data_IF_676611322287
#
_entry.id   IF_676611322287
#
_cell.length_a   1.000
_cell.length_b   1.000
_cell.length_c   1.000
_cell.angle_alpha   90.00
_cell.angle_beta   90.00
_cell.angle_gamma   90.00
#
_symmetry.space_group_name_H-M   'P 1'
#
loop_
_entity.id
_entity.type
_entity.pdbx_description
1 polymer ?
#
# COMPACT_ATOMS: atom_id res chain seq x y z
N UNK A 1 -14.83 15.27 -6.31
CA UNK A 1 -13.60 15.80 -5.43
C UNK A 1 -12.30 15.29 -5.68
N UNK A 2 -11.23 15.75 -5.57
CA UNK A 2 -9.45 15.28 -6.27
C UNK A 2 -9.52 13.95 -5.22
N UNK A 3 -9.03 13.34 -5.04
CA UNK A 3 -8.80 12.47 -4.03
C UNK A 3 -7.18 12.46 -4.00
N UNK A 4 -6.91 12.32 -2.55
CA UNK A 4 -5.03 12.42 -1.86
C UNK A 4 -4.90 10.76 -2.11
N UNK A 5 -3.23 10.82 -2.40
CA UNK A 5 -2.62 9.41 -2.26
C UNK A 5 -1.93 9.61 -1.37
N UNK A 6 -1.57 8.47 -0.04
CA UNK A 6 -1.18 8.74 0.70
C UNK A 6 0.17 7.55 1.01
N UNK A 7 0.98 7.72 1.20
CA UNK A 7 2.58 6.97 0.74
C UNK A 7 2.51 6.74 1.85
N UNK A 8 2.51 4.86 2.33
CA UNK A 8 3.37 4.40 3.53
C UNK A 8 4.64 4.46 3.09
N UNK A 9 5.70 5.27 4.30
CA UNK A 9 6.95 5.20 3.97
C UNK A 9 7.82 5.66 5.62
N UNK A 10 7.24 5.08 6.42
CA UNK A 10 7.65 4.81 7.88
C UNK A 10 8.43 3.65 8.18
N UNK A 11 8.10 2.09 7.21
CA UNK A 11 9.04 0.97 7.64
C UNK A 11 10.34 1.10 6.85
N UNK A 12 10.65 2.26 6.87
CA UNK A 12 11.98 2.49 5.74
C UNK A 12 12.99 2.58 6.29
N UNK A 13 14.16 1.65 5.86
CA UNK A 13 15.71 2.09 6.06
C UNK A 13 16.29 0.65 6.94
N UNK A 14 15.31 -0.01 8.37
CA UNK A 14 15.40 -1.00 8.81
C UNK A 14 16.53 -1.85 8.59
N UNK A 15 16.51 -2.27 6.69
CA UNK A 15 17.70 -3.40 6.91
C UNK A 15 18.80 -2.94 5.91
N UNK A 16 18.79 -1.66 5.68
CA UNK A 16 20.01 -1.48 4.92
C UNK A 16 20.86 -0.03 5.19
N UNK A 17 20.42 1.11 6.53
CA UNK A 17 21.21 1.34 7.31
C UNK A 17 20.91 2.68 6.33
N UNK A 18 19.95 3.30 5.80
CA UNK A 18 20.00 4.15 4.87
C UNK A 18 18.29 4.53 4.31
N UNK A 19 17.79 5.46 3.65
CA UNK A 19 16.73 5.45 2.97
C UNK A 19 16.61 4.57 1.42
N UNK A 20 16.43 3.52 1.40
CA UNK A 20 16.38 2.63 0.15
C UNK A 20 15.53 3.44 -0.89
N UNK A 21 14.46 4.03 -0.30
CA UNK A 21 13.44 4.67 -1.54
C UNK A 21 14.35 5.79 -2.15
N UNK A 22 15.62 6.26 -2.07
CA UNK A 22 16.17 7.10 -2.85
C UNK A 22 17.34 6.37 -3.64
N UNK A 23 17.32 4.92 -3.78
CA UNK A 23 17.54 4.01 -4.84
C UNK A 23 16.87 4.45 -6.12
N UNK A 24 17.71 5.29 -6.95
CA UNK A 24 17.21 5.87 -8.11
C UNK A 24 17.00 4.69 -9.49
N UNK A 25 16.41 4.38 -9.92
CA UNK A 25 15.76 3.13 -10.51
C UNK A 25 15.92 3.30 -11.92
N UNK A 26 14.98 4.61 -12.16
CA UNK A 26 15.08 5.66 -13.49
C UNK A 26 16.34 6.14 -13.90
N UNK A 27 16.58 6.34 -15.28
CA UNK A 27 17.28 7.23 -15.65
C UNK A 27 17.77 8.48 -15.50
N UNK A 28 16.88 9.32 -14.58
CA UNK A 28 17.42 10.37 -14.14
C UNK A 28 17.48 10.52 -12.76
N UNK A 29 17.42 9.05 -12.07
CA UNK A 29 17.76 8.98 -10.63
C UNK A 29 16.33 8.79 -9.67
N UNK A 30 15.07 9.19 -11.21
CA UNK A 30 13.82 8.42 -10.60
C UNK A 30 13.40 6.68 -9.90
N UNK A 31 13.12 7.34 -8.61
CA UNK A 31 12.32 6.20 -7.36
C UNK A 31 11.30 5.24 -7.90
N UNK A 32 10.87 4.19 -7.61
CA UNK A 32 9.60 3.58 -7.62
C UNK A 32 8.69 4.42 -7.10
N UNK A 33 8.85 5.09 -6.42
CA UNK A 33 7.96 6.40 -5.87
C UNK A 33 7.93 7.15 -6.64
N UNK A 34 8.19 8.05 -7.20
CA UNK A 34 8.10 8.97 -8.22
C UNK A 34 7.62 8.47 -9.47
N UNK A 35 7.88 7.35 -10.00
CA UNK A 35 6.36 6.83 -10.91
C UNK A 35 4.96 6.58 -10.51
N UNK A 36 4.79 6.26 -9.21
CA UNK A 36 3.53 6.24 -8.50
C UNK A 36 3.11 7.59 -8.06
N UNK A 37 3.40 8.76 -8.35
CA UNK A 37 3.08 10.37 -7.81
C UNK A 37 2.85 10.19 -9.56
N UNK A 38 3.76 10.96 -10.30
CA UNK A 38 3.47 10.74 -11.53
C UNK A 38 1.97 10.51 -12.03
N UNK A 39 1.71 9.28 -11.96
CA UNK A 39 0.62 8.29 -12.40
C UNK A 39 -0.84 8.45 -11.64
N UNK A 40 -0.27 9.05 -10.44
CA UNK A 40 -1.26 9.73 -9.29
C UNK A 40 -1.78 10.75 -10.24
N UNK A 41 -0.79 11.51 -10.26
CA UNK A 41 -1.14 13.13 -11.48
C UNK A 41 -1.71 13.07 -12.33
N UNK A 42 -1.44 12.32 -13.05
CA UNK A 42 -2.50 11.52 -14.41
C UNK A 42 -3.58 11.15 -14.52
N UNK A 43 -4.09 10.47 -12.98
CA UNK A 43 -5.02 9.60 -12.88
C UNK A 43 -6.04 10.72 -11.71
N UNK A 44 -5.33 12.03 -11.81
CA UNK A 44 -6.22 13.27 -11.12
C UNK A 44 -6.62 13.61 -9.48
N UNK A 45 -5.60 12.61 -8.91
CA UNK A 45 -5.09 13.27 -7.68
C UNK A 45 -5.08 14.57 -7.48
N UNK A 46 -5.00 15.47 -6.36
CA UNK A 46 -5.16 16.01 -6.05
C UNK A 46 -4.17 16.90 -5.18
N UNK A 47 -3.43 15.68 -4.37
CA UNK A 47 -2.44 15.83 -3.25
C UNK A 47 -1.96 14.55 -2.80
N UNK A 48 -0.76 14.59 -2.00
CA UNK A 48 0.02 13.30 -1.86
C UNK A 48 0.24 13.87 -0.43
N UNK A 49 0.40 12.88 -0.10
CA UNK A 49 0.94 12.94 2.32
C UNK A 49 1.35 11.70 2.20
N UNK A 50 2.65 11.96 2.77
CA UNK A 50 3.99 10.81 3.11
C UNK A 50 3.57 10.47 4.54
N UNK A 51 3.65 9.19 5.12
CA UNK A 51 3.92 8.49 6.25
C UNK A 51 5.22 8.21 6.20
N UNK A 52 6.29 8.99 7.54
CA UNK A 52 7.72 9.08 7.74
C UNK A 52 7.80 8.68 8.86
N UNK A 53 9.04 8.61 9.34
CA UNK A 53 9.57 8.67 10.79
C UNK A 53 9.72 10.18 10.99
N UNK A 54 9.95 10.92 12.19
CA UNK A 54 10.42 11.85 12.25
C UNK A 54 11.83 12.13 12.25
N UNK A 55 12.68 11.14 12.36
CA UNK A 55 14.08 11.01 12.60
C UNK A 55 14.71 11.24 10.95
N UNK A 56 13.82 11.15 10.06
CA UNK A 56 14.39 11.21 8.48
C UNK A 56 13.46 12.36 7.69
N UNK A 57 12.91 13.29 8.61
CA UNK A 57 11.97 14.65 7.57
C UNK A 57 13.06 15.46 7.13
N UNK A 58 14.26 15.86 7.55
CA UNK A 58 14.91 17.50 7.03
C UNK A 58 15.29 16.45 6.12
N UNK A 59 15.81 15.44 5.79
CA UNK A 59 16.34 14.28 4.51
C UNK A 59 15.22 13.92 3.64
N UNK A 60 14.26 13.78 4.08
CA UNK A 60 12.91 13.61 3.46
C UNK A 60 12.68 14.83 2.39
N UNK A 61 12.39 16.22 3.18
CA UNK A 61 11.80 17.63 2.50
C UNK A 61 13.10 17.81 1.43
N UNK A 62 14.00 17.77 1.42
CA UNK A 62 15.20 18.08 1.31
C UNK A 62 15.49 17.33 -0.28
N UNK A 63 15.41 15.83 -0.26
CA UNK A 63 15.40 15.01 -1.11
C UNK A 63 14.53 14.38 -2.30
N UNK A 64 13.26 14.34 -1.41
CA UNK A 64 12.11 13.70 -1.81
C UNK A 64 11.07 14.85 -2.02
N UNK A 65 10.41 15.72 -1.21
CA UNK A 65 9.54 16.71 -1.24
C UNK A 65 9.13 17.66 -2.60
N UNK A 66 11.01 18.21 -2.24
CA UNK A 66 11.22 19.54 -3.54
C UNK A 66 11.33 18.53 -4.92
N UNK A 67 11.22 17.77 -4.90
CA UNK A 67 10.89 17.12 -6.23
C UNK A 67 9.11 17.49 -7.16
N UNK A 68 8.62 17.54 -5.94
CA UNK A 68 7.54 17.62 -6.18
C UNK A 68 6.88 18.94 -5.95
N UNK A 69 7.80 19.81 -5.95
CA UNK A 69 7.62 20.98 -6.03
C UNK A 69 6.49 21.90 -7.21
N UNK A 70 5.36 22.54 -7.55
CA UNK A 70 4.54 23.04 -8.34
C UNK A 70 4.12 21.94 -9.33
N UNK A 71 4.22 20.74 -9.49
CA UNK A 71 3.25 19.30 -9.54
C UNK A 71 2.55 18.91 -9.42
N UNK A 72 2.67 18.57 -7.72
CA UNK A 72 1.37 18.38 -6.99
C UNK A 72 1.60 18.57 -5.33
N UNK A 73 0.54 19.37 -4.54
CA UNK A 73 0.76 19.72 -3.14
C UNK A 73 1.28 18.45 -1.90
N UNK A 74 1.88 18.21 -1.37
CA UNK A 74 2.99 17.52 -0.72
C UNK A 74 3.10 17.82 0.97
N UNK A 75 2.46 16.22 1.67
CA UNK A 75 2.57 16.89 3.14
C UNK A 75 3.15 15.79 3.58
N UNK A 76 3.68 15.56 4.81
CA UNK A 76 4.38 14.73 5.65
C UNK A 76 3.51 14.77 6.54
N UNK A 77 3.23 13.14 7.45
CA UNK A 77 2.71 12.97 8.30
C UNK A 77 3.93 11.74 9.22
N UNK A 78 4.24 11.82 10.40
CA UNK A 78 4.66 11.32 11.36
C UNK A 78 4.34 9.68 11.93
N UNK A 79 4.89 8.44 12.06
CA UNK A 79 4.71 7.71 12.62
C UNK A 79 5.79 7.10 13.89
N UNK A 80 5.11 6.86 15.04
CA UNK A 80 6.08 6.70 16.22
C UNK A 80 5.55 5.44 16.81
N UNK A 81 6.22 5.15 17.59
CA UNK A 81 5.81 3.66 18.52
C UNK A 81 4.66 4.28 19.62
N UNK A 82 5.19 5.58 20.16
CA UNK A 82 4.44 6.18 20.86
C UNK A 82 3.05 7.40 20.73
N UNK A 83 3.10 7.28 19.81
CA UNK A 83 1.74 7.45 18.69
C UNK A 83 0.41 6.71 19.32
N UNK A 84 0.32 6.43 20.49
CA UNK A 84 -1.03 5.99 20.88
C UNK A 84 -2.02 6.38 21.34
N UNK A 85 -3.64 6.08 21.31
CA UNK A 85 -4.63 6.60 22.38
C UNK A 85 -4.32 6.78 23.65
N UNK A 86 -4.93 7.82 24.35
CA UNK A 86 -4.53 8.03 25.72
C UNK A 86 -5.17 6.71 26.66
N UNK A 87 -4.42 6.58 27.74
CA UNK A 87 -4.16 5.08 28.74
C UNK A 87 -3.90 4.08 28.28
N UNK A 88 -3.25 3.83 26.81
CA UNK A 88 -2.29 2.61 26.60
C UNK A 88 -0.96 3.52 26.54
N UNK A 89 0.69 2.21 26.28
CA UNK A 89 1.91 3.18 26.53
C UNK A 89 2.12 1.74 25.94
N UNK A 90 3.93 1.96 25.07
CA UNK A 90 4.39 1.01 24.66
C UNK A 90 4.88 -0.33 25.65
N UNK A 91 5.19 -1.51 25.17
CA UNK A 91 5.45 -2.22 26.28
C UNK A 91 7.01 -2.29 26.43
N UNK A 92 7.58 -2.77 27.18
CA UNK A 92 8.71 -2.76 27.51
C UNK A 92 9.65 -3.93 26.32
N UNK A 93 10.72 -3.16 25.72
CA UNK A 93 11.57 -3.70 24.40
C UNK A 93 10.87 -4.13 22.99
N UNK A 94 9.51 -3.00 23.03
CA UNK A 94 8.88 -3.00 21.69
C UNK A 94 9.67 -2.26 20.96
N UNK A 95 10.45 -2.95 18.98
CA UNK A 95 10.54 -1.98 18.87
C UNK A 95 10.30 -1.41 17.86
N UNK A 96 9.19 -2.58 17.20
CA UNK A 96 8.48 -2.97 15.94
C UNK A 96 7.26 -1.55 15.64
N UNK A 97 7.53 -1.15 14.64
CA UNK A 97 5.96 -0.27 14.56
C UNK A 97 5.04 -0.87 14.56
N UNK A 98 3.56 -0.70 15.11
CA UNK A 98 2.27 -0.92 15.47
C UNK A 98 1.54 -1.74 13.71
N UNK A 99 2.04 -1.50 12.60
CA UNK A 99 1.58 -1.71 11.54
C UNK A 99 0.82 -0.74 10.21
N UNK A 100 0.84 -1.29 9.13
CA UNK A 100 0.00 -0.41 8.08
C UNK A 100 -1.17 0.65 8.34
N UNK A 101 -2.32 -0.04 8.91
CA UNK A 101 -2.67 0.87 9.47
C UNK A 101 -2.89 1.71 10.53
N UNK A 102 -1.96 1.19 11.75
CA UNK A 102 -1.87 2.60 12.50
C UNK A 102 -0.81 3.58 11.41
N UNK A 103 0.22 3.36 10.43
CA UNK A 103 0.85 4.56 9.83
C UNK A 103 -0.53 4.95 8.90
N UNK A 104 -0.94 4.56 8.14
CA UNK A 104 -2.69 5.07 8.04
C UNK A 104 -3.12 6.39 8.89
N UNK A 105 -3.89 5.92 10.01
CA UNK A 105 -4.57 6.39 10.81
C UNK A 105 -3.17 7.94 11.34
N UNK A 106 -2.35 7.91 11.13
CA UNK A 106 -0.99 9.21 11.29
C UNK A 106 -1.59 10.37 10.44
N UNK A 107 -2.39 10.11 9.14
CA UNK A 107 -2.93 10.96 8.51
C UNK A 107 -4.25 11.94 8.48
N UNK A 108 -5.12 11.18 9.93
CA UNK A 108 -6.59 11.68 10.60
C UNK A 108 -6.79 13.28 9.98
N UNK A 109 -5.55 13.85 10.49
CA UNK A 109 -5.90 15.12 10.75
C UNK A 109 -5.73 15.82 8.91
N UNK A 110 -4.98 15.65 8.40
CA UNK A 110 -4.60 15.89 7.08
C UNK A 110 -5.52 15.57 5.92
N UNK A 111 -6.27 14.30 6.19
CA UNK A 111 -6.68 14.09 5.11
C UNK A 111 -8.11 13.90 5.25
N UNK A 112 -8.99 14.86 4.78
CA UNK A 112 -10.19 15.43 4.64
C UNK A 112 -11.30 14.77 3.46
N UNK A 113 -10.38 14.61 2.55
CA UNK A 113 -11.20 14.10 0.99
C UNK A 113 -11.08 12.70 1.11
N UNK A 114 -11.50 11.46 0.52
CA UNK A 114 -11.49 10.32 -0.14
C UNK A 114 -10.08 10.30 -0.75
N UNK A 115 -9.48 8.91 0.05
CA UNK A 115 -7.72 8.85 -0.38
C UNK A 115 -7.53 7.70 -0.54
N UNK A 116 -6.22 7.22 -1.29
CA UNK A 116 -5.90 5.57 -1.85
C UNK A 116 -4.74 5.76 -0.64
N UNK A 117 -4.31 4.44 -0.33
CA UNK A 117 -2.99 4.41 0.20
C UNK A 117 -2.05 2.96 -0.56
N UNK A 118 -0.88 3.57 -0.45
CA UNK A 118 0.07 2.21 -1.72
C UNK A 118 1.33 2.55 -0.20
N UNK A 119 2.13 1.48 -1.00
CA UNK A 119 3.05 1.31 -0.61
C UNK A 119 4.46 1.70 -1.23
N UNK A 120 5.20 2.47 -0.85
CA UNK A 120 6.55 3.58 -1.05
C UNK A 120 7.41 2.91 -2.00
N UNK A 121 7.45 1.87 -1.98
CA UNK A 121 8.83 0.48 -2.49
C UNK A 121 7.89 -0.62 -3.73
N UNK A 122 6.84 -0.43 -4.33
CA UNK A 122 6.08 -1.43 -4.88
C UNK A 122 5.33 -0.09 -6.19
N UNK A 123 5.69 -0.61 -7.21
CA UNK A 123 5.61 -0.25 -8.35
C UNK A 123 4.19 -0.70 -9.21
N UNK A 124 3.58 0.19 -9.25
CA UNK A 124 1.96 -0.37 -9.55
C UNK A 124 1.19 0.02 -10.62
N UNK A 125 2.04 0.68 -11.76
CA UNK A 125 1.96 1.06 -13.26
C UNK A 125 0.25 1.99 -13.07
N UNK A 126 0.45 2.82 -14.25
CA UNK A 126 -0.43 3.75 -14.46
C UNK A 126 -1.93 3.05 -13.92
N UNK A 127 -2.32 1.77 -14.99
CA UNK A 127 -3.91 1.48 -14.97
C UNK A 127 -4.60 1.20 -13.78
N UNK A 128 -3.63 0.83 -12.93
CA UNK A 128 -3.59 0.84 -11.18
C UNK A 128 -4.53 2.20 -11.18
N UNK A 129 -3.69 3.41 -10.70
CA UNK A 129 -4.03 4.75 -10.36
C UNK A 129 -5.05 5.03 -11.30
N UNK A 130 -5.61 4.82 -12.65
CA UNK A 130 -6.40 5.39 -13.32
C UNK A 130 -7.99 4.62 -12.22
N UNK A 131 -8.12 3.24 -12.63
CA UNK A 131 -9.03 2.70 -11.72
C UNK A 131 -9.57 3.02 -10.10
N UNK A 132 -8.79 3.46 -9.23
CA UNK A 132 -8.88 3.61 -8.34
C UNK A 132 -9.06 5.30 -8.13
N UNK A 133 -8.30 5.97 -8.42
CA UNK A 133 -8.67 7.51 -9.42
C UNK A 133 -10.28 7.68 -9.58
N UNK A 134 -10.31 7.09 -10.43
CA UNK A 134 -11.82 6.91 -11.00
C UNK A 134 -12.71 7.05 -10.06
N UNK A 135 -12.40 5.82 -9.20
CA UNK A 135 -13.50 4.92 -7.95
C UNK A 135 -13.57 6.43 -7.28
N UNK A 136 -12.74 7.08 -6.54
CA UNK A 136 -12.86 7.83 -4.98
C UNK A 136 -13.03 9.17 -6.02
N UNK A 137 -12.90 9.10 -7.09
CA UNK A 137 -13.58 10.85 -7.99
C UNK A 137 -15.21 10.99 -7.88
N UNK A 138 -15.55 9.27 -8.26
CA UNK A 138 -17.01 9.55 -8.59
C UNK A 138 -17.98 9.61 -7.29
N UNK A 139 -16.93 9.19 -6.15
CA UNK A 139 -17.92 8.88 -4.87
C UNK A 139 -18.72 10.40 -4.64
N UNK A 140 -20.10 10.28 -4.51
CA UNK A 140 -21.01 11.52 -3.98
C UNK A 140 -20.05 12.02 -2.89
N UNK A 141 -20.34 13.62 -2.50
CA UNK A 141 -20.11 14.06 -1.46
C UNK A 141 -20.90 13.23 -0.38
N UNK A 142 -19.91 13.31 0.50
CA UNK A 142 -20.45 12.90 1.99
C UNK A 142 -20.55 11.57 2.32
N UNK A 143 -20.08 10.65 0.97
CA UNK A 143 -19.67 8.97 0.87
C UNK A 143 -19.22 8.66 2.33
N UNK A 144 -19.80 7.53 2.86
CA UNK A 144 -19.46 6.93 4.02
C UNK A 144 -19.42 5.42 3.62
N UNK A 145 -18.42 4.35 4.28
CA UNK A 145 -18.22 3.42 4.23
C UNK A 145 -18.34 2.51 2.96
N UNK A 146 -17.94 3.60 2.01
CA UNK A 146 -17.84 2.73 0.55
C UNK A 146 -16.11 2.68 -0.25
N UNK A 147 -15.56 1.96 -0.21
CA UNK A 147 -14.19 1.33 0.09
C UNK A 147 -14.09 0.83 -1.28
N UNK A 148 -12.37 0.29 -1.85
CA UNK A 148 -12.58 0.17 -2.86
C UNK A 148 -11.39 -0.53 -2.67
N UNK A 149 -10.84 -1.63 -3.08
CA UNK A 149 -9.14 -2.12 -3.45
C UNK A 149 -8.79 -2.54 -5.00
N UNK A 150 -8.04 -2.15 -5.25
CA UNK A 150 -7.39 -2.92 -6.40
C UNK A 150 -7.40 -3.78 -6.89
N UNK A 151 -7.45 -5.01 -7.03
CA UNK A 151 -6.90 -6.04 -7.21
C UNK A 151 -6.50 -6.87 -8.43
N UNK A 152 -5.13 -6.94 -8.07
CA UNK A 152 -4.08 -7.64 -8.52
C UNK A 152 -4.35 -8.80 -9.54
N UNK A 153 -4.24 -9.15 -10.48
CA UNK A 153 -3.94 -10.64 -10.90
C UNK A 153 -2.96 -11.02 -10.58
N UNK A 154 -3.06 -12.52 -9.81
CA UNK A 154 -1.92 -13.30 -8.52
C UNK A 154 -0.67 -12.93 -10.06
N UNK A 155 -0.98 -13.82 -11.68
CA UNK A 155 0.38 -14.06 -12.20
C UNK A 155 0.68 -12.88 -12.71
N UNK A 156 0.49 -11.77 -12.21
CA UNK A 156 1.12 -10.70 -13.04
C UNK A 156 1.95 -9.76 -11.85
N UNK A 157 1.71 -10.41 -10.47
CA UNK A 157 2.53 -10.26 -9.02
C UNK A 157 3.84 -11.26 -8.77
N UNK A 158 4.19 -12.25 -9.50
CA UNK A 158 5.13 -13.45 -8.87
C UNK A 158 6.19 -12.31 -9.21
N UNK A 159 7.58 -12.95 -8.65
CA UNK A 159 8.98 -12.71 -8.61
C UNK A 159 9.71 -14.30 -9.46
N UNK A 160 10.56 -13.94 -10.40
CA UNK A 160 11.23 -14.96 -10.90
C UNK A 160 12.48 -15.62 -9.90
N UNK A 161 12.90 -14.79 -8.69
CA UNK A 161 13.51 -14.82 -7.56
C UNK A 161 13.26 -16.20 -6.34
N UNK A 162 11.99 -16.30 -6.23
CA UNK A 162 11.40 -17.04 -5.17
C UNK A 162 10.04 -16.62 -5.07
N UNK A 163 9.74 -17.05 -3.43
CA UNK A 163 8.47 -17.08 -3.21
C UNK A 163 7.78 -15.44 -3.29
N UNK A 164 6.54 -15.28 -3.07
CA UNK A 164 5.97 -13.81 -2.71
C UNK A 164 4.82 -14.14 -1.88
N UNK A 165 4.31 -12.96 -1.11
CA UNK A 165 3.56 -12.77 0.11
C UNK A 165 2.68 -11.90 -0.60
N UNK A 166 1.43 -12.59 -0.72
CA UNK A 166 -0.24 -11.86 -1.07
C UNK A 166 -1.67 -12.40 -0.71
N UNK A 167 -2.11 -11.11 -0.35
CA UNK A 167 -3.49 -11.50 0.32
C UNK A 167 -4.28 -11.90 -0.71
N UNK A 168 -4.50 -13.25 -0.41
CA UNK A 168 -5.52 -13.63 -1.90
C UNK A 168 -7.06 -13.43 -1.66
N UNK A 169 -7.20 -12.79 -2.64
CA UNK A 169 -8.95 -12.00 -2.29
C UNK A 169 -9.86 -12.71 -2.56
N UNK A 170 -11.13 -12.95 -2.30
CA UNK A 170 -12.37 -13.55 -2.49
C UNK A 170 -13.70 -12.51 -3.30
N UNK A 171 -14.40 -12.43 -3.53
CA UNK A 171 -15.43 -11.30 -4.15
C UNK A 171 -16.66 -11.89 -4.48
N UNK A 172 -17.76 -11.30 -4.02
CA UNK A 172 -18.99 -11.73 -4.43
C UNK A 172 -19.39 -11.40 -6.00
N UNK A 173 -20.92 -11.53 -6.23
CA UNK A 173 -21.54 -10.97 -7.57
C UNK A 173 -21.40 -10.16 -7.60
N UNK A 174 -21.36 -9.08 -6.96
CA UNK A 174 -21.28 -7.48 -7.02
C UNK A 174 -19.96 -6.68 -7.20
N UNK A 175 -19.00 -7.89 -7.44
CA UNK A 175 -17.44 -7.17 -6.95
C UNK A 175 -17.24 -6.91 -5.64
N UNK A 176 -18.01 -7.16 -4.77
CA UNK A 176 -17.35 -6.34 -3.22
C UNK A 176 -16.71 -7.21 -3.06
N UNK A 177 -15.47 -6.99 -1.76
CA UNK A 177 -14.86 -8.00 -1.53
C UNK A 177 -14.87 -8.62 -0.13
N UNK A 178 -15.20 -9.97 0.16
CA UNK A 178 -15.39 -11.08 1.18
C UNK A 178 -14.56 -11.23 2.12
N UNK A 179 -13.97 -11.64 1.17
CA UNK A 179 -12.43 -11.84 2.20
C UNK A 179 -10.71 -11.68 1.52
N UNK A 180 -9.81 -11.13 2.55
CA UNK A 180 -8.57 -10.99 2.08
C UNK A 180 -7.25 -11.83 3.19
N UNK A 181 -7.03 -12.60 2.61
CA UNK A 181 -6.22 -14.00 3.33
C UNK A 181 -4.73 -13.67 2.74
N UNK A 182 -3.70 -13.39 3.85
CA UNK A 182 -2.38 -12.99 3.91
C UNK A 182 -1.91 -14.84 3.43
N UNK A 183 -1.29 -14.98 2.20
CA UNK A 183 -0.31 -15.98 1.64
C UNK A 183 1.27 -15.53 1.60
N UNK A 184 1.95 -16.45 2.78
CA UNK A 184 3.29 -15.68 2.55
C UNK A 184 4.23 -16.72 1.72
N UNK A 185 3.62 -17.66 0.89
CA UNK A 185 4.95 -18.41 -0.22
C UNK A 185 3.64 -18.71 -1.35
N UNK A 186 3.81 -18.10 -2.35
CA UNK A 186 3.32 -17.98 -3.72
C UNK A 186 4.32 -18.11 -4.87
N UNK A 187 4.30 -18.97 -5.44
CA UNK A 187 5.44 -19.07 -6.41
C UNK A 187 4.17 -20.15 -7.63
N UNK A 188 5.19 -20.09 -8.94
CA UNK A 188 4.85 -20.72 -9.70
C UNK A 188 5.50 -22.12 -10.23
N UNK A 189 4.25 -23.48 -9.71
CA UNK A 189 4.54 -24.31 -9.56
C UNK A 189 4.09 -25.73 -10.89
N UNK A 190 4.58 -26.19 -11.76
CA UNK A 190 4.24 -26.54 -12.82
C UNK A 190 3.49 -25.98 -14.01
N UNK A 191 3.69 -24.88 -14.24
CA UNK A 191 2.89 -23.95 -14.98
C UNK A 191 1.50 -23.29 -14.05
N UNK A 192 1.38 -23.79 -13.31
CA UNK A 192 0.10 -22.94 -12.43
C UNK A 192 0.67 -21.87 -11.52
N UNK A 193 0.31 -21.11 -11.30
CA UNK A 193 0.35 -20.31 -9.70
C UNK A 193 -0.22 -21.41 -8.43
N UNK A 194 0.18 -20.99 -7.67
CA UNK A 194 0.13 -21.91 -6.07
C UNK A 194 0.64 -21.13 -4.88
N UNK A 195 -0.17 -21.74 -4.07
CA UNK A 195 0.25 -20.73 -2.40
C UNK A 195 0.29 -22.18 -1.74
N UNK A 196 1.12 -21.80 -0.71
CA UNK A 196 1.35 -23.27 0.12
C UNK A 196 0.28 -22.84 1.26
N UNK A 197 -0.47 -23.56 1.56
CA UNK A 197 -1.28 -23.44 2.98
C UNK A 197 -0.94 -24.04 4.23
N UNK A 198 -1.34 -24.17 5.25
CA UNK A 198 -1.00 -24.45 6.78
C UNK A 198 -0.86 -25.47 6.87
N UNK A 199 -1.30 -26.80 6.24
CA UNK A 199 -0.56 -28.24 6.38
C UNK A 199 1.02 -28.30 5.54
N UNK A 200 1.21 -26.73 4.89
CA UNK A 200 2.48 -27.18 3.96
C UNK A 200 2.36 -27.63 2.19
N UNK A 201 1.20 -27.91 2.29
CA UNK A 201 0.46 -28.20 0.68
C UNK A 201 0.25 -27.04 -0.17
N UNK A 202 0.76 -27.59 -1.44
CA UNK A 202 0.76 -26.50 -2.64
C UNK A 202 -0.67 -26.85 -3.22
N UNK A 203 -1.61 -25.81 -3.29
CA UNK A 203 -2.77 -25.29 -3.80
C UNK A 203 -2.69 -24.43 -4.61
N UNK A 204 -3.14 -24.92 -6.09
CA UNK A 204 -3.40 -23.98 -6.98
C UNK A 204 -4.53 -23.39 -7.27
N UNK A 205 -4.00 -21.78 -7.79
CA UNK A 205 -5.12 -20.96 -8.17
C UNK A 205 -4.98 -20.31 -9.53
N UNK A 206 -6.10 -19.74 -10.13
CA UNK A 206 -6.24 -19.15 -11.49
C UNK A 206 -5.20 -18.25 -11.34
N UNK A 207 -4.56 -17.62 -12.73
CA UNK A 207 -3.43 -16.81 -12.98
C UNK A 207 -4.19 -15.34 -12.70
N UNK A 208 -5.58 -14.97 -12.94
CA UNK A 208 -6.86 -13.91 -12.52
C UNK A 208 -7.18 -14.13 -11.07
N UNK A 209 -6.99 -15.06 -10.20
CA UNK A 209 -7.15 -14.52 -8.92
C UNK A 209 -6.70 -13.21 -8.32
N UNK A 210 -7.96 -12.52 -7.74
CA UNK A 210 -7.45 -11.22 -7.26
C UNK A 210 -6.39 -11.15 -6.34
N UNK A 211 -5.73 -9.86 -6.06
CA UNK A 211 -4.84 -10.12 -4.95
C UNK A 211 -4.72 -8.68 -4.34
N UNK A 212 -4.48 -8.68 -3.13
CA UNK A 212 -3.95 -7.27 -2.55
C UNK A 212 -2.75 -7.26 -2.72
N UNK A 213 -2.02 -5.92 -2.60
CA UNK A 213 -0.94 -4.87 -3.41
C UNK A 213 -0.86 -4.12 -2.51
N UNK A 214 -1.80 -4.31 -1.28
CA UNK A 214 -2.04 -2.80 -0.58
C UNK A 214 -2.11 -1.87 -1.07
N UNK A 215 -2.58 -1.42 -2.54
CA UNK A 215 -4.02 -0.68 -2.83
C UNK A 215 -5.33 -0.69 -2.52
N UNK A 216 -5.70 0.61 -1.57
CA UNK A 216 -7.22 0.82 -0.95
C UNK A 216 -7.19 1.90 -1.17
N UNK A 217 -8.84 1.97 -1.16
CA UNK A 217 -9.24 3.82 -1.26
C UNK A 217 -10.42 3.60 -0.33
N UNK A 218 -10.16 4.47 0.38
CA UNK A 218 -10.91 4.57 1.58
C UNK A 218 -11.86 6.20 1.81
N UNK A 219 -13.15 6.26 2.21
CA UNK A 219 -13.18 7.60 2.56
C UNK A 219 -13.04 8.10 4.26
N UNK A 220 -13.18 9.29 4.60
CA UNK A 220 -12.50 9.64 5.40
C UNK A 220 -12.72 9.43 6.67
N UNK A 221 -14.47 8.61 6.98
CA UNK A 221 -14.38 7.97 8.19
C UNK A 221 -13.95 6.85 7.84
N UNK A 222 -13.10 6.13 7.54
CA UNK A 222 -11.97 5.02 7.81
C UNK A 222 -10.93 5.25 8.99
N UNK A 223 -10.92 6.69 9.35
CA UNK A 223 -10.00 7.22 10.33
C UNK A 223 -11.14 6.94 11.18
N UNK A 224 -12.11 7.00 11.82
CA UNK A 224 -12.86 6.88 13.09
C UNK A 224 -13.15 5.45 13.20
N UNK A 225 -13.43 4.71 12.66
CA UNK A 225 -13.28 3.09 12.26
C UNK A 225 -12.08 2.78 12.96
N UNK A 226 -11.03 2.92 12.55
CA UNK A 226 -9.57 2.76 12.41
C UNK A 226 -8.70 2.87 14.02
N UNK A 227 -9.14 4.39 14.01
CA UNK A 227 -9.45 4.42 15.86
C UNK A 227 -10.03 3.76 17.09
N UNK A 228 -11.08 3.41 16.29
CA UNK A 228 -11.71 2.78 17.83
C UNK A 228 -11.05 0.91 17.76
N UNK A 229 -10.73 0.41 16.25
CA UNK A 229 -10.30 -0.18 16.67
C UNK A 229 -8.94 -0.94 16.73
N UNK A 230 -8.08 0.49 16.68
CA UNK A 230 -6.58 0.11 17.63
C UNK A 230 -6.69 0.23 18.81
N UNK A 231 -7.63 1.07 19.17
CA UNK A 231 -8.10 0.88 20.64
C UNK A 231 -8.28 -0.68 21.15
N UNK A 232 -9.35 -1.37 20.44
CA UNK A 232 -9.65 -2.71 20.76
C UNK A 232 -7.87 -3.42 20.84
N UNK A 233 -7.34 -3.25 19.89
CA UNK A 233 -6.40 -4.42 19.43
C UNK A 233 -5.00 -3.57 20.62
N UNK A 234 -5.13 -3.15 21.31
CA UNK A 234 -4.27 -2.45 22.27
C UNK A 234 -5.00 -2.96 23.32
N UNK A 235 -6.41 -3.21 23.87
CA UNK A 235 -7.04 -3.95 24.75
C UNK A 235 -6.78 -5.34 24.89
N UNK A 236 -6.38 -5.99 23.79
CA UNK A 236 -6.29 -7.24 23.94
C UNK A 236 -4.67 -7.88 24.29
N UNK A 237 -4.70 -8.39 25.50
CA UNK A 237 -3.28 -8.80 26.15
C UNK A 237 -1.99 -9.33 25.22
N UNK A 238 -2.81 -10.53 24.30
CA UNK A 238 -2.25 -11.25 23.42
C UNK A 238 -0.94 -10.64 22.63
N UNK A 239 -1.82 -9.29 21.93
CA UNK A 239 -1.57 -8.19 21.02
C UNK A 239 -0.52 -7.33 21.89
N UNK A 240 -0.61 -6.35 23.17
CA UNK A 240 0.24 -6.24 23.97
C UNK A 240 1.36 -7.01 24.26
N UNK A 241 1.34 -8.32 24.38
CA UNK A 241 2.31 -9.48 25.26
C UNK A 241 3.23 -9.53 23.66
N UNK A 242 2.78 -9.60 22.46
CA UNK A 242 3.21 -10.26 21.29
C UNK A 242 4.08 -8.52 21.09
N UNK A 243 5.50 -8.74 21.11
CA UNK A 243 5.80 -7.49 20.70
C UNK A 243 6.01 -7.13 18.96
N UNK A 244 5.59 -8.26 18.41
CA UNK A 244 5.74 -8.38 17.07
C UNK A 244 4.33 -8.02 16.19
N UNK A 245 3.39 -7.95 16.83
CA UNK A 245 2.19 -7.72 16.66
C UNK A 245 1.24 -6.52 15.67
N UNK A 246 0.82 -7.16 14.84
CA UNK A 246 0.88 -5.53 13.64
C UNK A 246 -0.65 -5.58 13.69
N UNK A 247 -1.28 -4.35 13.37
CA UNK A 247 -2.38 -3.54 13.52
C UNK A 247 -2.42 -3.61 11.95
N UNK A 248 -2.65 -4.16 10.70
CA UNK A 248 -2.69 -4.30 9.46
C UNK A 248 -3.59 -3.35 8.81
N UNK A 249 -3.89 -2.93 7.57
CA UNK A 249 -5.17 -2.78 6.78
C UNK A 249 -5.93 -4.07 6.68
N UNK A 250 -5.51 -5.06 5.94
CA UNK A 250 -6.38 -6.03 5.54
C UNK A 250 -7.22 -7.40 6.71
N UNK A 251 -6.57 -7.01 8.25
CA UNK A 251 -7.36 -6.90 9.32
C UNK A 251 -8.61 -6.28 9.66
N UNK A 252 -8.09 -4.70 9.97
CA UNK A 252 -9.13 -3.49 9.58
C UNK A 252 -10.12 -4.18 8.90
N UNK A 253 -9.73 -3.64 7.06
CA UNK A 253 -11.09 -4.47 6.59
C UNK A 253 -11.90 -5.09 6.13
N UNK A 254 -11.55 -6.39 6.63
CA UNK A 254 -12.15 -7.88 7.28
C UNK A 254 -13.08 -7.70 8.40
N UNK A 255 -12.46 -7.17 9.34
CA UNK A 255 -13.21 -6.48 10.57
C UNK A 255 -14.59 -5.70 10.30
N UNK A 256 -14.51 -4.79 9.48
CA UNK A 256 -15.54 -4.23 8.83
C UNK A 256 -16.36 -5.17 7.99
N UNK A 257 -15.72 -5.33 7.02
CA UNK A 257 -16.67 -6.53 6.42
C UNK A 257 -17.59 -7.53 6.60
N UNK A 258 -16.87 -8.05 7.92
CA UNK A 258 -17.77 -9.34 8.48
C UNK A 258 -18.88 -8.62 9.39
N UNK A 259 -18.54 -7.39 10.20
CA UNK A 259 -19.99 -6.66 10.79
C UNK A 259 -20.80 -6.15 9.73
N UNK A 260 -20.62 -6.00 9.08
CA UNK A 260 -21.45 -5.25 7.70
C UNK A 260 -21.25 -3.83 7.98
N UNK A 261 -20.35 -3.25 8.51
CA UNK A 261 -20.24 -1.82 8.09
C UNK A 261 -19.80 -0.89 7.50
N UNK A 262 -18.54 -1.47 6.41
CA UNK A 262 -18.41 -1.07 5.34
C UNK A 262 -18.60 -2.10 3.85
N UNK A 263 -18.84 -1.66 2.84
CA UNK A 263 -18.62 -2.38 1.89
C UNK A 263 -17.00 -1.82 0.72
N UNK A 264 -16.41 -2.58 0.54
CA UNK A 264 -14.92 -2.98 -0.32
C UNK A 264 -15.33 -3.56 -1.63
N UNK A 265 -15.67 -2.11 -2.72
CA UNK A 265 -15.31 -2.70 -4.08
C UNK A 265 -13.97 -3.71 -4.49
N UNK A 266 -14.12 -4.07 -5.55
CA UNK A 266 -12.39 -5.57 -6.07
C UNK A 266 -12.64 -4.67 -7.40
N UNK A 267 -11.94 -3.56 -7.77
CA UNK A 267 -11.76 -2.85 -8.79
C UNK A 267 -10.16 -4.19 -9.95
N UNK A 268 -10.55 -4.50 -10.51
CA UNK A 268 -9.75 -5.07 -11.74
C UNK A 268 -8.86 -4.26 -12.47
N UNK A 269 -7.46 -4.54 -12.24
CA UNK A 269 -6.71 -3.91 -13.06
C UNK A 269 -5.75 -5.24 -14.17
N UNK A 270 -5.36 -4.35 -14.92
CA UNK A 270 -4.65 -5.32 -16.33
C UNK A 270 -2.64 -4.66 -15.42
N UNK A 271 -2.69 -4.05 -14.56
CA UNK A 271 -1.53 -3.33 -14.08
C UNK A 271 -0.46 -4.73 -13.98
N UNK A 272 1.07 -4.73 -14.60
CA UNK A 272 1.71 -5.69 -13.86
C UNK A 272 2.52 -5.32 -12.82
N UNK A 273 2.68 -5.64 -11.29
CA UNK A 273 3.09 -5.07 -10.43
C UNK A 273 5.04 -5.47 -10.32
N UNK A 274 5.31 -5.09 -10.17
CA UNK A 274 7.02 -5.17 -9.43
C UNK A 274 7.88 -4.44 -8.49
N UNK A 275 8.55 -5.04 -8.04
CA UNK A 275 9.46 -4.30 -7.40
C UNK A 275 10.82 -4.95 -6.66
N UNK A 276 11.83 -4.58 -5.64
CA UNK A 276 12.94 -4.95 -5.32
C UNK A 276 12.46 -5.43 -4.20
N UNK A 277 12.48 -6.60 -4.67
CA UNK A 277 11.89 -8.04 -2.98
C UNK A 277 13.19 -8.17 -3.29
N UNK A 278 14.05 -8.72 -3.27
CA UNK A 278 15.60 -9.44 -3.46
C UNK A 278 16.32 -8.29 -3.95
N UNK A 279 17.73 -8.01 -3.56
CA UNK A 279 19.08 -7.30 -4.46
C UNK A 279 19.25 -8.10 -5.77
N UNK A 280 19.21 -9.00 -6.13
CA UNK A 280 18.39 -9.45 -7.76
C UNK A 280 17.45 -9.04 -8.57
N UNK A 281 16.77 -8.66 -7.91
CA UNK A 281 15.09 -8.25 -8.67
C UNK A 281 15.79 -6.43 -9.41
N UNK A 282 16.87 -6.01 -8.74
CA UNK A 282 16.98 -4.51 -9.06
C UNK A 282 17.66 -4.16 -10.89
N UNK A 283 18.22 -4.95 -11.06
CA UNK A 283 18.68 -4.53 -12.35
C UNK A 283 17.27 -5.19 -13.29
N UNK A 284 16.60 -6.13 -13.26
CA UNK A 284 15.34 -6.63 -14.09
C UNK A 284 14.27 -5.25 -13.66
N UNK A 285 13.97 -4.86 -12.34
CA UNK A 285 13.09 -3.76 -12.32
C UNK A 285 13.82 -2.51 -13.53
N UNK A 286 15.11 -1.89 -13.27
CA UNK A 286 15.84 -0.95 -14.54
C UNK A 286 15.41 -1.41 -15.48
N UNK A 287 15.59 -2.51 -16.20
CA UNK A 287 15.18 -2.73 -17.20
C UNK A 287 13.71 -2.70 -17.68
N UNK A 288 12.72 -3.05 -16.95
CA UNK A 288 11.45 -3.06 -17.25
C UNK A 288 10.99 -1.59 -17.02
N UNK A 289 11.47 -0.64 -16.03
CA UNK A 289 11.36 0.59 -16.50
C UNK A 289 11.48 1.25 -17.50
N UNK A 290 12.79 1.38 -17.98
CA UNK A 290 13.30 1.29 -19.55
C UNK A 290 12.74 1.05 -20.73
N UNK A 291 12.09 0.06 -20.56
CA UNK A 291 10.92 -0.82 -21.48
C UNK A 291 10.12 0.13 -21.75
N UNK A 292 9.15 0.46 -20.44
CA UNK A 292 7.57 1.53 -20.76
C UNK A 292 8.20 2.71 -20.73
N UNK A 293 9.54 3.69 -20.61
CA UNK A 293 9.59 4.19 -21.20
C UNK A 293 10.38 4.27 -22.74
N UNK A 294 10.48 3.52 -23.08
CA UNK A 294 11.02 3.18 -24.63
C UNK A 294 9.87 2.84 -25.70
N UNK A 295 8.72 2.48 -24.88
CA UNK A 295 7.53 1.95 -25.26
C UNK A 295 6.56 2.89 -25.27
N UNK A 296 6.88 4.44 -24.48
CA UNK A 296 6.44 5.93 -24.61
C UNK A 296 5.30 5.88 -23.30
N UNK A 297 4.87 4.93 -22.25
CA UNK A 297 4.39 4.83 -21.16
C UNK A 297 4.53 6.03 -20.66
N UNK A 298 6.50 6.17 -20.09
CA UNK A 298 7.22 6.73 -19.72
C UNK A 298 7.77 8.12 -20.25
N UNK A 299 7.44 9.50 -20.34
CA UNK A 299 8.86 10.09 -20.28
C UNK A 299 10.32 10.20 -19.97
N UNK A 300 10.81 10.06 -20.43
CA UNK A 300 12.50 10.39 -20.34
C UNK A 300 12.71 10.98 -18.87
N UNK A 301 12.16 11.65 -18.39
CA UNK A 301 12.16 12.83 -17.13
C UNK A 301 10.80 12.59 -16.50
N UNK A 302 10.39 12.53 -15.31
CA UNK A 302 8.89 12.49 -14.75
C UNK A 302 8.75 13.88 -14.54
N UNK A 303 9.44 14.54 -14.12
CA UNK A 303 9.39 16.22 -13.15
C UNK A 303 10.53 17.05 -13.69
#
# INVERSE_FOLDING_TARGET
>A
MKPTLLLLAAGMGSRYGGLKQLDGLGPNGETIMDYSIYDAIQAGFGKIVFVIRKDFEDQFREKILSKYEGHIPAELCFQALDDLPEGFSVPEGREKPWGTNHAVLMAKDIIKEPFCVINCDDFYNRDCFMVIGKFLSELPEGSKNRYAMVGFRVGNTLSDNGTVARGICSKDADENLTTCVERTEIMRIDGKVSYKDEEGKWVAVEDNTPVSMNVWGFTPDYFEHSEEYFKEFLSDPNNMENKKAEFFIPLMVNKLINEGTATVKVLDTTSKWFGVTYAADRQSVVDKIQSLIDEGVYPNKLF
#
